data_IF_019380932898
#
_entry.id   IF_019380932898
#
_cell.length_a   1.000
_cell.length_b   1.000
_cell.length_c   1.000
_cell.angle_alpha   90.00
_cell.angle_beta   90.00
_cell.angle_gamma   90.00
#
_symmetry.space_group_name_H-M   'P 1'
#
loop_
_entity.id
_entity.type
_entity.pdbx_description
1 polymer ?
#
# COMPACT_ATOMS: atom_id res chain seq x y z
N UNK A 1 -22.31 -6.62 -6.85
CA UNK A 1 -22.07 -7.61 -5.57
C UNK A 1 -20.98 -8.54 -5.34
N UNK A 2 -19.72 -8.21 -4.82
CA UNK A 2 -18.54 -9.02 -4.43
C UNK A 2 -18.85 -9.26 -3.04
N UNK A 3 -18.76 -10.47 -2.77
CA UNK A 3 -19.02 -11.18 -1.63
C UNK A 3 -17.42 -11.16 -1.09
N UNK A 4 -17.05 -9.88 0.00
CA UNK A 4 -15.63 -10.08 0.58
C UNK A 4 -15.96 -11.40 1.37
N UNK A 5 -15.15 -12.34 1.39
CA UNK A 5 -15.26 -13.10 2.56
C UNK A 5 -14.17 -12.40 3.72
N UNK A 6 -15.62 -12.51 5.02
CA UNK A 6 -14.68 -12.30 6.32
C UNK A 6 -14.36 -13.29 6.66
N UNK A 7 -12.62 -13.23 6.26
CA UNK A 7 -11.88 -14.01 6.97
C UNK A 7 -11.69 -13.56 8.11
N UNK A 8 -11.45 -14.31 8.97
CA UNK A 8 -11.37 -13.84 10.47
C UNK A 8 -9.89 -13.35 10.73
N UNK A 9 -10.01 -12.00 10.47
CA UNK A 9 -9.21 -11.34 11.04
C UNK A 9 -8.75 -11.36 12.00
N UNK A 10 -7.16 -12.37 12.34
CA UNK A 10 -6.91 -12.46 13.84
C UNK A 10 -6.84 -10.82 14.21
N UNK A 11 -7.03 -10.63 15.34
CA UNK A 11 -6.81 -9.85 16.59
C UNK A 11 -5.86 -8.95 16.28
N UNK A 12 -4.75 -7.80 15.60
CA UNK A 12 -3.33 -7.52 15.64
C UNK A 12 -2.62 -7.81 17.22
N UNK A 13 -1.64 -8.69 17.55
CA UNK A 13 -1.18 -8.69 18.86
C UNK A 13 0.41 -7.57 19.02
N UNK A 14 0.57 -7.38 19.82
CA UNK A 14 1.63 -6.68 20.77
C UNK A 14 2.74 -7.41 19.83
N UNK A 15 2.69 -8.72 19.60
CA UNK A 15 4.33 -9.11 18.62
C UNK A 15 4.00 -9.06 17.39
N UNK A 16 3.15 -8.31 16.52
CA UNK A 16 2.83 -7.95 14.98
C UNK A 16 3.59 -6.42 15.36
N UNK A 17 3.94 -5.38 16.76
CA UNK A 17 4.88 -4.56 16.55
C UNK A 17 6.02 -4.49 15.40
N UNK A 18 6.94 -5.36 16.12
CA UNK A 18 8.26 -5.22 15.66
C UNK A 18 8.09 -5.35 14.09
N UNK A 19 7.14 -6.43 13.56
CA UNK A 19 7.00 -6.80 12.09
C UNK A 19 6.59 -5.34 11.46
N UNK A 20 5.33 -4.69 11.64
CA UNK A 20 5.04 -3.50 11.40
C UNK A 20 6.51 -2.46 11.34
N UNK A 21 6.91 -2.28 12.13
CA UNK A 21 8.01 -1.29 12.13
C UNK A 21 9.45 -1.60 11.01
N UNK A 22 9.18 -2.84 10.69
CA UNK A 22 9.99 -3.71 10.11
C UNK A 22 9.57 -2.73 8.55
N UNK A 23 8.43 -3.02 8.26
CA UNK A 23 7.97 -2.72 6.95
C UNK A 23 7.86 -1.29 6.55
N UNK A 24 7.36 -0.45 7.53
CA UNK A 24 7.83 0.96 8.09
C UNK A 24 8.91 1.34 7.51
N UNK A 25 10.35 0.53 8.11
CA UNK A 25 11.34 1.33 7.61
C UNK A 25 11.94 0.67 6.03
N UNK A 26 11.11 -0.08 5.52
CA UNK A 26 11.08 -0.19 4.12
C UNK A 26 10.54 0.72 3.36
N UNK A 27 9.52 1.57 3.73
CA UNK A 27 9.34 2.81 3.02
C UNK A 27 9.80 4.17 3.15
N UNK A 28 10.55 4.03 4.32
CA UNK A 28 11.68 5.22 5.03
C UNK A 28 12.86 4.76 4.24
N UNK A 29 13.12 3.79 3.60
CA UNK A 29 14.65 3.24 2.83
C UNK A 29 14.07 4.33 1.19
N UNK A 30 12.51 4.52 0.67
CA UNK A 30 12.52 5.48 -0.03
C UNK A 30 12.10 6.42 -0.32
N UNK A 31 11.63 6.87 0.82
CA UNK A 31 11.59 8.62 1.55
C UNK A 31 11.80 8.36 2.97
N UNK A 32 12.81 9.08 3.54
CA UNK A 32 12.48 9.43 5.21
C UNK A 32 11.43 10.38 5.18
N UNK A 33 11.19 11.01 4.20
CA UNK A 33 9.63 12.29 4.49
C UNK A 33 9.22 11.65 4.08
N UNK A 34 8.85 10.60 3.67
CA UNK A 34 7.75 10.44 3.08
C UNK A 34 6.13 10.38 3.96
N UNK A 35 5.26 11.04 3.51
CA UNK A 35 4.10 11.87 4.34
C UNK A 35 2.94 10.25 4.49
N UNK A 36 2.78 10.25 5.62
CA UNK A 36 1.60 8.58 6.13
C UNK A 36 0.69 8.66 4.79
N UNK A 37 -0.10 9.96 4.38
CA UNK A 37 -0.85 9.43 3.61
C UNK A 37 -0.38 9.03 2.53
N UNK A 38 0.54 9.35 1.69
CA UNK A 38 1.41 8.72 0.89
C UNK A 38 1.78 7.41 1.03
N UNK A 39 2.73 6.57 1.89
CA UNK A 39 1.98 5.49 2.58
C UNK A 39 1.28 4.78 2.37
N UNK A 40 -0.18 5.33 2.92
CA UNK A 40 -1.77 4.70 3.05
C UNK A 40 -1.60 4.68 1.79
N UNK A 41 -1.62 5.83 1.05
CA UNK A 41 -2.52 5.59 -0.84
C UNK A 41 -1.34 4.65 -1.45
N UNK A 42 -0.10 4.28 -1.09
CA UNK A 42 0.87 3.13 -1.79
C UNK A 42 0.13 1.66 -1.17
N UNK A 43 -0.12 2.10 -0.22
CA UNK A 43 -0.26 0.57 0.53
C UNK A 43 -1.74 -0.05 0.14
N UNK A 44 -2.43 1.00 0.22
CA UNK A 44 -3.97 0.94 -1.05
C UNK A 44 -3.90 0.30 -2.41
N UNK A 45 -2.83 1.21 -2.75
CA UNK A 45 -2.93 0.76 -4.39
C UNK A 45 -2.01 -0.34 -4.55
N UNK A 46 -1.31 -0.95 -3.52
CA UNK A 46 -0.55 -2.09 -3.88
C UNK A 46 -1.63 -3.37 -3.15
N UNK A 47 -2.04 -3.11 -2.63
CA UNK A 47 -2.82 -4.43 -1.94
C UNK A 47 -4.44 -4.61 -3.05
N UNK A 48 -4.75 -4.10 -4.01
CA UNK A 48 -5.47 -4.20 -4.64
C UNK A 48 -5.65 -3.74 -5.89
N UNK A 49 -6.03 -4.33 -6.83
CA UNK A 49 -5.72 -4.54 -8.13
C UNK A 49 -6.29 -3.55 -9.09
N UNK A 50 -6.34 -2.54 -8.50
CA UNK A 50 -6.68 -1.13 -8.90
C UNK A 50 -7.85 -0.56 -8.73
N UNK A 51 -7.63 0.79 -8.16
CA UNK A 51 -8.54 1.31 -7.15
C UNK A 51 -8.75 2.63 -7.88
N UNK A 52 -9.94 3.66 -8.05
CA UNK A 52 -10.27 4.63 -8.19
C UNK A 52 -9.74 5.28 -7.09
N UNK A 53 -9.37 7.26 -7.53
CA UNK A 53 -9.27 7.68 -6.86
C UNK A 53 -10.32 8.29 -5.29
N UNK A 54 -11.65 8.00 -5.79
CA UNK A 54 -12.93 7.85 -5.06
C UNK A 54 -12.86 6.87 -3.94
N UNK A 55 -12.16 5.62 -4.02
CA UNK A 55 -12.31 4.43 -3.95
C UNK A 55 -11.19 4.20 -2.92
N UNK A 56 -10.04 4.89 -3.34
CA UNK A 56 -8.73 5.57 -1.78
C UNK A 56 -9.26 6.19 -1.15
N UNK A 57 -10.00 7.55 -1.56
CA UNK A 57 -10.53 8.47 -0.15
C UNK A 57 -11.20 7.96 0.65
N UNK A 58 -12.75 6.60 0.43
CA UNK A 58 -13.45 6.21 1.00
C UNK A 58 -12.95 4.93 1.85
N UNK A 59 -12.02 4.47 1.40
CA UNK A 59 -11.38 3.23 2.08
C UNK A 59 -10.15 3.86 3.53
N UNK A 60 -9.44 4.87 2.43
CA UNK A 60 -8.54 5.48 3.30
C UNK A 60 -9.04 7.03 4.66
N UNK A 61 -10.06 7.06 4.43
CA UNK A 61 -10.88 8.02 5.50
C UNK A 61 -9.89 9.36 5.07
N UNK A 62 -10.09 9.48 3.97
CA UNK A 62 -9.25 10.86 3.38
C UNK A 62 -10.47 11.61 2.52
N UNK A 63 -10.12 13.10 1.94
CA UNK A 63 -10.63 13.23 0.57
C UNK A 63 -9.75 13.05 -0.68
N UNK A 64 -10.98 13.17 -1.60
CA UNK A 64 -10.51 12.96 -3.21
C UNK A 64 -8.99 13.84 -3.11
N UNK A 65 -9.61 14.88 -3.11
CA UNK A 65 -8.05 15.89 -3.24
C UNK A 65 -6.34 15.57 -2.83
N UNK A 66 -6.55 14.87 -1.44
CA UNK A 66 -5.60 13.87 -0.69
C UNK A 66 -5.19 13.59 -1.56
N UNK A 67 -6.00 12.44 -1.66
CA UNK A 67 -5.47 11.28 -3.06
C UNK A 67 -4.88 11.41 -4.06
N UNK A 68 -5.41 12.59 -4.95
CA UNK A 68 -5.01 12.79 -6.19
C UNK A 68 -3.10 13.79 -5.67
N UNK A 69 -3.23 14.68 -4.62
CA UNK A 69 -2.02 15.23 -4.70
C UNK A 69 -0.91 13.94 -4.62
N UNK A 70 -1.25 13.26 -3.44
CA UNK A 70 -0.18 12.04 -2.85
C UNK A 70 -0.12 11.02 -4.22
N UNK A 71 -1.16 10.40 -4.93
CA UNK A 71 -1.06 9.40 -6.22
C UNK A 71 0.17 10.58 -7.29
N UNK A 72 0.16 11.84 -7.51
CA UNK A 72 1.03 12.38 -7.97
C UNK A 72 2.52 11.92 -7.59
N UNK A 73 2.73 12.26 -6.00
CA UNK A 73 3.89 12.09 -5.72
C UNK A 73 4.51 10.60 -5.94
N UNK A 74 3.25 9.41 -6.13
CA UNK A 74 3.89 8.39 -6.12
C UNK A 74 3.68 7.63 -7.58
N UNK A 75 3.34 8.39 -8.14
CA UNK A 75 3.03 8.00 -9.77
C UNK A 75 4.44 8.39 -10.21
N UNK A 76 4.04 7.34 -11.54
CA UNK A 76 5.21 7.45 -12.97
C UNK A 76 4.47 8.21 -13.76
N UNK A 77 5.50 9.21 -14.65
CA UNK A 77 5.58 10.29 -15.97
C UNK A 77 4.79 11.54 -15.38
N UNK A 78 4.94 11.89 -14.39
CA UNK A 78 4.27 13.70 -14.27
C UNK A 78 5.46 14.15 -14.54
N UNK A 79 5.25 15.48 -15.09
CA UNK A 79 6.67 16.46 -15.58
C UNK A 79 7.23 17.16 -14.60
N UNK A 80 6.81 17.03 -13.48
CA UNK A 80 7.46 17.28 -12.12
C UNK A 80 8.15 16.79 -11.17
N UNK A 81 9.64 16.21 -12.14
CA UNK A 81 10.51 15.46 -11.92
C UNK A 81 10.92 15.74 -10.40
N UNK A 82 10.69 16.49 -9.56
CA UNK A 82 11.07 16.75 -8.53
C UNK A 82 10.78 15.53 -6.90
N UNK A 83 9.67 14.55 -7.43
CA UNK A 83 9.08 13.91 -5.95
C UNK A 83 8.04 12.97 -6.64
N UNK A 84 8.77 12.27 -7.78
CA UNK A 84 7.87 10.85 -8.50
C UNK A 84 8.39 9.97 -8.20
N UNK A 85 8.12 9.02 -6.92
CA UNK A 85 8.52 7.68 -6.80
C UNK A 85 8.45 6.20 -7.76
N UNK A 86 7.55 6.39 -8.67
CA UNK A 86 7.41 5.67 -9.47
C UNK A 86 6.71 4.10 -9.08
N UNK A 87 5.83 4.28 -7.92
CA UNK A 87 5.24 3.60 -7.32
C UNK A 87 4.29 3.00 -7.76
N UNK A 88 3.46 3.95 -8.35
CA UNK A 88 1.86 3.93 -9.02
C UNK A 88 1.69 4.12 -10.47
N UNK A 89 1.00 3.52 -11.37
CA UNK A 89 0.67 4.31 -12.77
C UNK A 89 -0.65 3.95 -12.87
N UNK A 90 -1.48 5.21 -13.27
CA UNK A 90 -2.53 4.77 -13.80
C UNK A 90 -2.82 3.67 -14.61
N UNK A 91 -4.19 2.94 -14.57
CA UNK A 91 -4.66 2.31 -16.16
C UNK A 91 -5.80 2.97 -16.43
N UNK A 92 -6.38 2.66 -17.97
CA UNK A 92 -7.63 2.45 -18.25
C UNK A 92 -8.45 1.38 -17.86
N UNK A 93 -9.22 2.62 -17.55
CA UNK A 93 -10.63 1.19 -16.74
C UNK A 93 -11.22 0.24 -18.15
N UNK A 94 -10.86 -0.85 -18.26
CA UNK A 94 -11.53 -2.06 -19.39
C UNK A 94 -12.76 -2.05 -19.82
N UNK A 95 -13.49 -1.41 -19.15
CA UNK A 95 -14.48 -0.74 -19.26
C UNK A 95 -15.31 0.12 -19.80
N UNK A 96 -14.55 0.79 -20.47
CA UNK A 96 -14.94 2.03 -21.55
C UNK A 96 -15.09 3.49 -20.87
N UNK A 97 -15.00 3.37 -19.40
CA UNK A 97 -15.29 4.74 -18.66
C UNK A 97 -13.83 5.78 -18.52
N UNK A 98 -14.48 7.17 -17.94
CA UNK A 98 -14.05 7.97 -17.99
C UNK A 98 -13.04 7.69 -16.52
N UNK A 99 -13.44 6.85 -16.10
CA UNK A 99 -12.63 6.84 -14.72
C UNK A 99 -11.00 6.35 -14.98
N UNK A 100 -10.09 6.84 -14.32
CA UNK A 100 -8.74 6.03 -14.11
C UNK A 100 -8.54 5.22 -12.71
N UNK A 101 -8.65 4.16 -12.58
CA UNK A 101 -7.53 3.06 -11.72
C UNK A 101 -6.09 3.39 -11.98
N UNK A 102 -5.78 2.93 -10.36
CA UNK A 102 -4.63 3.08 -9.92
C UNK A 102 -3.78 1.57 -9.34
N UNK A 103 -3.15 1.24 -9.86
CA UNK A 103 -1.91 0.31 -9.72
C UNK A 103 -0.75 0.14 -9.85
N UNK A 104 -0.38 -0.81 -8.29
CA UNK A 104 1.10 0.07 -8.80
C UNK A 104 2.12 -0.76 -9.32
N UNK A 105 3.49 0.04 -10.10
CA UNK A 105 4.29 -0.54 -10.60
C UNK A 105 4.81 -1.71 -10.48
N UNK A 106 5.73 -2.23 -11.53
CA UNK A 106 6.64 -3.43 -11.20
C UNK A 106 7.87 -3.07 -9.89
N UNK A 107 7.69 -1.98 -9.63
CA UNK A 107 8.76 -1.36 -8.68
C UNK A 107 7.80 -1.30 -7.79
N UNK A 108 6.89 -0.53 -7.67
CA UNK A 108 5.87 -0.69 -6.27
C UNK A 108 5.53 -1.91 -5.94
N UNK A 109 5.29 -2.68 -6.83
CA UNK A 109 4.69 -4.36 -6.20
C UNK A 109 6.58 -5.51 -5.43
N UNK A 110 7.64 -4.84 -5.96
CA UNK A 110 8.99 -5.16 -5.19
C UNK A 110 8.57 -4.89 -3.95
N UNK A 111 8.51 -3.59 -4.04
CA UNK A 111 8.30 -2.71 -2.44
C UNK A 111 7.49 -3.14 -1.30
N UNK A 112 6.04 -3.35 -1.87
CA UNK A 112 4.94 -3.94 -1.49
C UNK A 112 5.64 -5.37 -0.83
N UNK A 113 5.86 -6.31 -1.81
CA UNK A 113 6.95 -7.48 -1.52
C UNK A 113 7.66 -7.61 -0.36
N UNK A 114 8.72 -6.42 -0.48
CA UNK A 114 9.81 -6.18 0.47
C UNK A 114 9.19 -6.02 1.79
N UNK A 115 7.87 -5.22 2.34
CA UNK A 115 7.31 -5.00 3.47
C UNK A 115 6.48 -6.01 3.80
N UNK A 116 5.86 -6.91 3.51
CA UNK A 116 5.57 -8.43 3.51
C UNK A 116 6.86 -8.81 3.94
N UNK A 117 7.58 -9.41 3.30
CA UNK A 117 8.89 -10.29 3.71
C UNK A 117 9.16 -9.42 5.09
N UNK A 118 9.67 -8.22 5.43
CA UNK A 118 10.24 -8.00 6.45
C UNK A 118 8.78 -7.71 7.43
N UNK A 119 7.64 -7.67 7.21
CA UNK A 119 7.09 -7.85 8.17
C UNK A 119 6.72 -9.45 8.66
N UNK A 120 6.89 -10.11 8.05
CA UNK A 120 6.46 -11.48 8.50
C UNK A 120 7.63 -12.13 9.06
N UNK A 121 9.25 -11.62 9.14
CA UNK A 121 10.75 -12.49 9.27
C UNK A 121 10.50 -11.82 10.74
N UNK A 122 10.12 -10.36 11.25
CA UNK A 122 9.95 -10.26 12.56
C UNK A 122 9.20 -10.43 13.37
N UNK A 123 8.18 -11.19 13.09
CA UNK A 123 7.02 -11.78 13.43
C UNK A 123 7.91 -12.48 14.88
N UNK A 124 7.30 -12.88 16.16
CA UNK A 124 8.19 -13.83 17.00
C UNK A 124 7.25 -15.34 16.66
N UNK A 125 8.32 -16.23 15.67
CA UNK A 125 7.51 -17.36 15.85
C UNK A 125 6.76 -17.58 17.17
N UNK A 126 5.45 -17.66 17.14
CA UNK A 126 4.91 -17.94 18.36
C UNK A 126 5.29 -19.73 18.90
N UNK A 127 6.13 -19.79 20.12
CA UNK A 127 6.68 -20.57 20.12
C UNK A 127 5.94 -22.07 19.51
N UNK A 128 6.48 -22.59 18.83
CA UNK A 128 6.03 -23.98 18.75
C UNK A 128 6.42 -24.52 19.97
N UNK A 129 5.46 -24.82 20.55
CA UNK A 129 5.18 -25.72 22.18
C UNK A 129 6.29 -26.99 21.57
N UNK A 130 7.29 -27.34 21.89
CA UNK A 130 8.13 -28.33 21.64
C UNK A 130 7.24 -29.17 22.92
N UNK A 131 6.17 -29.93 22.60
CA UNK A 131 5.36 -30.72 23.51
C UNK A 131 6.40 -31.96 23.22
N UNK A 132 6.64 -32.91 23.79
CA UNK A 132 7.37 -34.15 23.97
C UNK A 132 6.55 -35.25 23.11
#
# INVERSE_FOLDING_TARGET
>A
MRARAAANAAVPSAADLPGLIAALKVLRKIDPNMRIKAALAFLLTAANDGLSVREMAEIGDTSEGSIRYTIRALGQGWPDKRTSHKLVMDCASSNGGRTRLYVATDEGRAVYRSMLAAFCQEQPVSNLKLAA
#
